data_IF_063751768690
#
_entry.id   IF_063751768690
#
_cell.length_a   1.000
_cell.length_b   1.000
_cell.length_c   1.000
_cell.angle_alpha   90.00
_cell.angle_beta   90.00
_cell.angle_gamma   90.00
#
_symmetry.space_group_name_H-M   'P 1'
#
loop_
_entity.id
_entity.type
_entity.pdbx_description
1 polymer ?
#
# COMPACT_ATOMS: atom_id res chain seq x y z
N UNK A 1 20.75 32.19 1.54
CA UNK A 1 19.80 32.40 0.63
C UNK A 1 19.46 31.62 0.23
N UNK A 2 18.14 30.38 0.17
CA UNK A 2 18.18 29.63 -1.03
C UNK A 2 16.73 30.19 -1.34
N UNK A 3 17.13 30.19 -2.22
CA UNK A 3 15.82 30.52 -3.14
C UNK A 3 14.64 29.69 -3.54
N UNK A 4 13.04 30.23 -3.06
CA UNK A 4 11.85 29.65 -3.25
C UNK A 4 11.66 27.83 -3.74
N UNK A 5 11.28 27.51 -2.86
CA UNK A 5 10.62 26.55 -3.31
C UNK A 5 9.24 26.05 -4.26
N UNK A 6 9.43 26.74 -5.37
CA UNK A 6 8.17 26.53 -6.45
C UNK A 6 7.80 25.70 -6.10
N UNK A 7 6.42 25.59 -5.57
CA UNK A 7 5.45 24.37 -5.67
C UNK A 7 5.39 24.24 -7.52
N UNK A 8 6.24 23.45 -7.83
CA UNK A 8 6.28 22.30 -9.21
C UNK A 8 4.73 22.19 -9.91
N UNK A 9 3.86 23.21 -10.56
CA UNK A 9 2.69 22.39 -11.55
C UNK A 9 3.23 21.61 -12.10
N UNK A 10 3.17 20.14 -11.81
CA UNK A 10 3.38 18.88 -12.49
C UNK A 10 2.03 19.16 -14.10
N UNK A 11 3.54 19.73 -15.04
CA UNK A 11 2.43 19.40 -16.28
C UNK A 11 3.20 18.32 -17.14
N UNK A 12 1.87 17.73 -16.98
CA UNK A 12 2.55 16.33 -17.73
C UNK A 12 1.79 15.13 -16.45
N UNK A 13 1.28 14.19 -17.17
CA UNK A 13 0.49 12.85 -16.70
C UNK A 13 1.56 12.21 -15.85
N UNK A 14 2.19 12.31 -15.18
CA UNK A 14 3.25 11.53 -14.07
C UNK A 14 2.73 10.64 -12.94
N UNK A 15 2.89 9.26 -13.62
CA UNK A 15 1.78 8.15 -13.28
C UNK A 15 2.79 7.40 -11.58
N UNK A 16 4.30 8.13 -11.83
CA UNK A 16 5.52 7.48 -10.84
C UNK A 16 5.89 8.95 -9.67
N UNK A 17 5.76 8.04 -8.32
CA UNK A 17 6.36 9.21 -7.37
C UNK A 17 7.50 9.40 -7.98
N UNK A 18 8.04 10.58 -7.93
CA UNK A 18 9.42 11.03 -7.93
C UNK A 18 10.67 10.66 -6.67
N UNK A 19 11.76 10.64 -6.89
CA UNK A 19 12.33 10.97 -5.53
C UNK A 19 12.50 12.21 -4.93
N UNK A 20 11.70 11.42 -3.48
CA UNK A 20 11.80 12.86 -2.80
C UNK A 20 10.31 13.72 -2.65
N UNK A 21 9.01 12.75 -3.33
CA UNK A 21 7.66 12.64 -3.03
C UNK A 21 7.76 12.90 -1.48
N UNK A 22 7.04 13.42 -1.28
CA UNK A 22 6.14 13.21 0.44
C UNK A 22 5.25 11.89 0.63
N UNK A 23 5.25 11.86 1.51
CA UNK A 23 4.30 10.60 1.72
C UNK A 23 2.77 11.06 1.71
N UNK A 24 2.03 12.02 1.60
CA UNK A 24 0.99 12.77 1.69
C UNK A 24 0.34 12.70 0.25
N UNK A 25 1.44 12.80 -0.88
CA UNK A 25 1.33 12.84 -2.51
C UNK A 25 1.91 11.40 -3.01
N UNK A 26 1.86 10.51 -2.14
CA UNK A 26 2.41 9.18 -2.73
C UNK A 26 1.51 8.41 -2.78
N UNK A 27 1.64 8.12 -4.91
CA UNK A 27 0.24 7.65 -5.34
C UNK A 27 -0.73 8.27 -5.51
N UNK A 28 -0.68 9.71 -5.93
CA UNK A 28 -2.07 10.47 -5.87
C UNK A 28 -2.33 10.90 -7.01
N UNK A 29 -1.98 9.56 -8.38
CA UNK A 29 -2.75 9.47 -9.28
C UNK A 29 -3.94 10.11 -9.82
N UNK A 30 -4.59 10.41 -11.36
CA UNK A 30 -6.58 10.66 -11.21
C UNK A 30 -6.67 9.27 -11.30
N UNK A 31 -7.50 8.81 -10.67
CA UNK A 31 -8.53 7.82 -10.35
C UNK A 31 -9.43 7.53 -11.59
N UNK A 32 -9.11 5.78 -11.94
CA UNK A 32 -9.73 4.79 -13.25
C UNK A 32 -11.08 4.35 -13.06
N UNK A 33 -12.04 4.63 -14.14
CA UNK A 33 -12.89 3.99 -14.05
C UNK A 33 -12.45 2.04 -14.33
N UNK A 34 -14.24 1.78 -13.70
CA UNK A 34 -13.69 -0.35 -14.39
C UNK A 34 -13.45 -0.80 -15.78
N UNK A 35 -14.02 0.64 -16.59
CA UNK A 35 -13.98 0.13 -18.42
C UNK A 35 -12.66 0.29 -18.65
N UNK A 36 -11.71 0.78 -17.75
CA UNK A 36 -10.53 1.74 -18.28
C UNK A 36 -9.56 0.87 -18.08
N UNK A 37 -9.97 0.04 -16.97
CA UNK A 37 -8.63 -1.12 -16.86
C UNK A 37 -8.16 -1.80 -17.77
N UNK A 38 -8.47 -2.42 -18.77
CA UNK A 38 -8.10 -3.18 -19.94
C UNK A 38 -7.40 -2.33 -20.87
N UNK A 39 -7.55 -1.21 -20.91
CA UNK A 39 -6.64 0.24 -22.04
C UNK A 39 -5.20 0.09 -21.12
N UNK A 40 -4.99 -0.54 -19.75
CA UNK A 40 -3.91 0.28 -19.12
C UNK A 40 -3.03 -0.84 -18.71
N UNK A 41 -1.41 -1.27 -18.85
CA UNK A 41 -1.19 -1.97 -18.75
C UNK A 41 -0.83 -2.59 -17.12
N UNK A 42 -1.12 -1.75 -15.96
CA UNK A 42 -1.22 -1.71 -15.00
C UNK A 42 -2.63 -1.25 -14.50
N UNK A 43 -3.63 -1.01 -15.03
CA UNK A 43 -4.79 -0.80 -14.64
C UNK A 43 -5.09 -1.47 -13.64
N UNK A 44 -5.22 -3.16 -13.41
CA UNK A 44 -5.91 -3.65 -11.95
C UNK A 44 -5.18 -2.94 -10.78
N UNK A 45 -3.77 -3.07 -10.77
CA UNK A 45 -2.92 -2.70 -9.80
C UNK A 45 -3.12 -1.19 -9.63
N UNK A 46 -3.44 -0.41 -10.40
CA UNK A 46 -3.26 1.40 -10.19
C UNK A 46 -5.56 1.64 -9.44
N UNK A 47 -6.14 0.63 -10.15
CA UNK A 47 -7.39 0.53 -9.64
C UNK A 47 -7.44 0.10 -8.18
N UNK A 48 -6.86 -1.23 -7.78
CA UNK A 48 -7.09 -1.34 -6.34
C UNK A 48 -5.84 -0.89 -5.47
N UNK A 49 -5.11 0.52 -5.98
CA UNK A 49 -4.50 1.40 -5.32
C UNK A 49 -5.47 2.52 -4.75
N UNK A 50 -6.42 2.93 -6.15
CA UNK A 50 -7.64 4.02 -5.75
C UNK A 50 -8.40 3.37 -4.96
N UNK A 51 -8.64 2.29 -4.95
CA UNK A 51 -9.62 2.01 -3.99
C UNK A 51 -9.30 1.54 -2.30
N UNK A 52 -7.88 1.57 -2.48
CA UNK A 52 -7.56 1.52 -1.05
C UNK A 52 -7.28 2.90 -0.47
N UNK A 53 -6.75 3.60 -1.37
CA UNK A 53 -6.87 4.88 -0.72
C UNK A 53 -8.17 5.15 -0.70
N UNK A 54 -9.09 5.63 -0.65
CA UNK A 54 -10.75 5.69 -0.65
C UNK A 54 -10.91 5.18 0.33
N UNK A 55 -10.47 3.98 0.51
CA UNK A 55 -11.21 3.18 1.80
C UNK A 55 -10.21 3.99 3.04
N UNK A 56 -8.93 3.81 3.29
CA UNK A 56 -8.17 4.74 4.22
C UNK A 56 -8.71 5.98 4.13
N UNK A 57 -9.08 6.81 3.76
CA UNK A 57 -9.76 8.24 3.80
C UNK A 57 -11.45 8.25 4.24
N UNK A 58 -11.63 7.41 4.08
CA UNK A 58 -13.45 7.02 4.68
C UNK A 58 -13.08 6.70 6.62
N UNK A 59 -12.35 5.64 6.67
CA UNK A 59 -11.96 5.08 7.67
C UNK A 59 -11.33 6.08 8.66
N UNK A 60 -10.12 6.79 8.34
CA UNK A 60 -9.62 7.66 8.92
C UNK A 60 -10.72 9.01 9.36
N UNK A 61 -11.37 9.31 8.47
CA UNK A 61 -12.55 10.41 8.75
C UNK A 61 -13.78 9.87 9.24
N UNK A 62 -13.97 8.59 9.97
CA UNK A 62 -15.01 8.10 10.49
C UNK A 62 -14.09 7.44 11.91
N UNK A 63 -12.96 7.71 12.33
CA UNK A 63 -12.28 7.69 13.19
C UNK A 63 -12.41 5.78 13.26
N UNK A 64 -11.79 4.86 12.57
CA UNK A 64 -11.87 3.38 12.60
C UNK A 64 -13.13 2.89 12.37
N UNK A 65 -14.26 3.45 12.24
CA UNK A 65 -15.64 2.61 12.09
C UNK A 65 -15.32 2.25 10.45
N UNK A 66 -15.95 1.04 9.97
CA UNK A 66 -15.54 0.19 8.48
C UNK A 66 -16.91 -0.71 8.19
N UNK A 67 -17.64 -0.02 7.37
CA UNK A 67 -19.13 -0.43 6.75
C UNK A 67 -18.70 -1.30 5.23
N UNK A 68 -19.65 -2.70 5.87
CA UNK A 68 -19.17 -3.70 5.04
C UNK A 68 -19.29 -3.71 3.47
N UNK A 69 -20.52 -2.03 3.23
CA UNK A 69 -20.48 -2.13 1.63
C UNK A 69 -18.75 -1.38 1.31
N UNK A 70 -18.13 -0.79 1.31
CA UNK A 70 -16.87 -0.31 1.43
C UNK A 70 -15.65 -1.37 1.53
N UNK A 71 -16.12 -2.39 2.42
CA UNK A 71 -15.60 -3.82 2.29
C UNK A 71 -15.51 -4.65 1.24
N UNK A 72 -16.75 -4.75 0.86
CA UNK A 72 -17.16 -5.57 -0.28
C UNK A 72 -16.88 -5.00 -1.38
N UNK A 73 -16.97 -3.67 -1.69
CA UNK A 73 -16.45 -3.16 -2.75
C UNK A 73 -14.71 -3.62 -3.18
N UNK A 74 -14.32 -3.29 -2.20
CA UNK A 74 -12.72 -3.51 -2.26
C UNK A 74 -12.17 -4.83 -2.71
N UNK A 75 -12.86 -6.09 -1.97
CA UNK A 75 -12.74 -7.46 -2.61
C UNK A 75 -13.43 -7.95 -3.37
N UNK A 76 -14.38 -6.89 -4.14
CA UNK A 76 -15.22 -7.22 -5.70
C UNK A 76 -13.81 -7.27 -6.88
N UNK A 77 -14.24 -8.36 -7.37
CA UNK A 77 -13.37 -8.47 -8.75
C UNK A 77 -14.08 -7.42 -9.89
N UNK A 78 -13.16 -6.86 -10.40
CA UNK A 78 -13.36 -5.80 -11.59
C UNK A 78 -14.18 -6.76 -12.48
N UNK A 79 -14.41 -6.09 -13.26
CA UNK A 79 -15.01 -7.16 -14.58
C UNK A 79 -14.14 -7.20 -15.73
N UNK A 80 -13.94 -8.26 -16.36
CA UNK A 80 -12.44 -8.36 -17.34
C UNK A 80 -11.66 -8.61 -16.57
N UNK A 81 -11.14 -8.59 -15.66
CA UNK A 81 -10.20 -9.28 -14.55
C UNK A 81 -10.51 -10.96 -13.97
N UNK A 82 -9.67 -11.32 -13.89
CA UNK A 82 -9.65 -13.12 -13.43
C UNK A 82 -9.72 -12.91 -11.81
N UNK A 83 -9.78 -13.76 -11.10
CA UNK A 83 -9.87 -13.72 -9.60
C UNK A 83 -8.54 -13.96 -9.38
N UNK A 84 -7.73 -15.02 -10.10
CA UNK A 84 -6.26 -15.13 -10.13
C UNK A 84 -5.73 -13.49 -9.75
N UNK A 85 -5.59 -13.35 -10.61
CA UNK A 85 -5.18 -11.75 -11.65
C UNK A 85 -4.90 -10.58 -9.87
N UNK A 86 -6.62 -10.93 -9.95
CA UNK A 86 -7.07 -10.10 -8.51
C UNK A 86 -6.47 -9.99 -7.18
N UNK A 87 -6.50 -11.89 -7.04
CA UNK A 87 -5.60 -11.81 -5.88
C UNK A 87 -4.25 -11.43 -5.43
N UNK A 88 -3.42 -11.85 -6.67
CA UNK A 88 -2.04 -11.48 -6.74
C UNK A 88 -2.06 -9.88 -6.59
N UNK A 89 -2.85 -9.12 -7.57
CA UNK A 89 -2.73 -7.46 -7.12
C UNK A 89 -2.92 -7.37 -5.93
N UNK A 90 -3.94 -7.74 -4.91
CA UNK A 90 -3.81 -7.77 -3.30
C UNK A 90 -3.01 -8.24 -2.45
N UNK A 91 -2.31 -9.22 -2.98
CA UNK A 91 -0.80 -9.97 -2.23
C UNK A 91 -0.25 -8.44 -2.72
N UNK A 92 0.21 -7.89 -3.31
CA UNK A 92 1.05 -6.90 -4.00
C UNK A 92 1.24 -5.71 -3.37
N UNK A 93 -0.35 -5.44 -3.05
CA UNK A 93 -0.79 -4.27 -2.21
C UNK A 93 -0.37 -4.44 -0.92
N UNK A 94 -0.95 -5.50 -0.34
CA UNK A 94 -0.47 -5.83 0.97
C UNK A 94 0.79 -5.89 1.10
N UNK A 95 1.92 -6.23 0.54
CA UNK A 95 3.08 -6.14 1.07
C UNK A 95 3.90 -4.95 0.61
N UNK A 96 3.00 -3.78 -0.01
CA UNK A 96 3.32 -2.58 -0.59
C UNK A 96 3.36 -1.84 1.00
N UNK A 97 2.01 -2.24 1.37
CA UNK A 97 0.69 -1.35 2.36
C UNK A 97 1.84 -1.85 4.10
N UNK A 98 2.35 -2.97 3.99
CA UNK A 98 2.71 -3.44 5.02
C UNK A 98 4.63 -3.03 5.08
N UNK A 99 4.96 -2.96 4.00
CA UNK A 99 6.65 -2.82 3.84
C UNK A 99 6.40 -0.94 4.36
N UNK A 100 5.42 -0.18 4.28
CA UNK A 100 5.21 1.16 4.61
C UNK A 100 5.49 1.38 6.44
N UNK A 101 4.61 0.08 6.72
CA UNK A 101 4.47 -0.08 8.61
C UNK A 101 5.81 -0.14 9.12
N UNK A 102 5.99 -1.51 8.30
CA UNK A 102 7.68 -1.81 8.37
C UNK A 102 8.60 -0.71 9.06
N UNK A 103 8.75 -0.07 7.93
CA UNK A 103 9.52 0.99 7.56
C UNK A 103 9.49 2.00 9.00
N UNK A 104 8.30 2.51 9.67
CA UNK A 104 7.68 3.15 10.54
C UNK A 104 8.27 2.71 12.01
N UNK A 105 7.89 1.46 11.93
CA UNK A 105 8.64 0.92 13.31
C UNK A 105 10.07 0.47 13.18
N UNK A 106 10.56 0.21 12.10
CA UNK A 106 12.32 -0.04 11.79
C UNK A 106 12.90 1.25 12.95
N UNK A 107 13.67 0.96 13.86
CA UNK A 107 14.60 2.11 14.16
C UNK A 107 14.61 1.76 15.65
N UNK A 108 13.63 3.29 16.23
CA UNK A 108 13.66 3.22 17.49
C UNK A 108 12.96 2.28 18.12
N UNK A 109 11.81 1.54 17.61
CA UNK A 109 10.92 0.63 18.03
C UNK A 109 11.03 -0.66 18.43
N UNK A 110 11.08 -1.11 16.85
CA UNK A 110 11.54 -2.73 16.40
C UNK A 110 13.28 -2.59 15.94
N UNK A 111 14.07 -2.92 16.95
CA UNK A 111 15.48 -2.95 16.54
C UNK A 111 16.12 -4.53 17.50
N UNK A 112 17.45 -4.36 17.36
CA UNK A 112 18.03 -5.96 17.97
C UNK A 112 17.88 -6.37 19.68
N UNK A 113 17.72 -5.08 19.84
CA UNK A 113 18.00 -4.83 21.49
C UNK A 113 16.17 -5.15 21.55
N UNK A 114 15.21 -4.37 21.37
CA UNK A 114 13.97 -4.56 21.61
C UNK A 114 13.08 -5.56 21.40
N UNK A 115 13.51 -6.24 20.22
CA UNK A 115 12.93 -7.45 19.41
C UNK A 115 14.45 -8.56 19.01
N UNK A 116 15.25 -9.29 20.13
CA UNK A 116 16.22 -9.86 19.55
C UNK A 116 15.26 -11.05 18.46
N UNK A 117 14.38 -11.42 18.70
CA UNK A 117 13.99 -12.62 18.18
C UNK A 117 12.90 -12.33 17.72
N UNK A 118 11.97 -12.85 16.46
CA UNK A 118 10.88 -12.52 15.37
C UNK A 118 9.88 -13.52 16.71
N UNK A 119 9.24 -12.69 17.15
CA UNK A 119 7.44 -13.40 17.84
C UNK A 119 6.63 -12.46 17.93
N UNK A 120 5.53 -13.15 18.14
CA UNK A 120 4.26 -12.73 17.84
C UNK A 120 4.06 -12.23 19.08
N UNK A 121 4.06 -13.15 20.63
CA UNK A 121 3.81 -12.95 21.83
C UNK A 121 4.80 -13.78 22.43
N UNK A 122 4.71 -13.69 23.93
CA UNK A 122 5.68 -14.48 24.46
C UNK A 122 5.64 -16.25 24.55
N UNK A 123 4.09 -16.94 23.32
CA UNK A 123 4.44 -18.35 23.36
C UNK A 123 4.56 -18.44 21.58
N UNK A 124 4.44 -17.81 20.77
CA UNK A 124 4.55 -18.07 19.46
C UNK A 124 6.35 -17.30 18.79
N UNK A 125 7.15 -17.90 18.62
CA UNK A 125 8.60 -17.57 17.87
C UNK A 125 8.77 -18.05 16.50
N UNK A 126 8.63 -17.21 15.83
CA UNK A 126 8.91 -17.55 14.42
C UNK A 126 10.25 -17.64 14.06
N UNK A 127 10.62 -18.63 13.19
CA UNK A 127 12.08 -18.64 12.44
C UNK A 127 12.46 -18.93 11.13
N UNK A 128 13.42 -18.42 10.66
CA UNK A 128 13.54 -17.98 9.24
C UNK A 128 13.82 -19.22 8.48
N UNK A 129 12.38 -19.42 7.24
CA UNK A 129 13.36 -21.00 6.80
C UNK A 129 14.02 -20.30 5.65
N UNK A 130 14.50 -19.39 5.75
CA UNK A 130 15.48 -19.16 4.50
C UNK A 130 16.72 -19.47 4.72
N UNK A 131 17.52 -19.70 5.86
CA UNK A 131 18.84 -20.32 6.49
C UNK A 131 18.50 -21.52 6.24
N UNK A 132 20.02 -22.04 5.88
CA UNK A 132 20.34 -23.58 6.46
C UNK A 132 20.25 -24.43 7.83
N UNK A 133 20.16 -23.11 9.10
CA UNK A 133 19.99 -23.60 10.05
C UNK A 133 18.61 -22.56 10.57
N UNK A 134 17.46 -22.34 11.24
CA UNK A 134 16.57 -21.96 11.61
C UNK A 134 17.13 -20.77 12.69
N UNK A 135 16.79 -19.73 12.09
CA UNK A 135 17.37 -18.40 12.80
C UNK A 135 15.98 -17.95 13.72
#
# INVERSE_FOLDING_TARGET
>A
LPQGRGIFKMSGFRRWNRPGTSASLINTWEDISEEDLAKRPLGAQEYLQQLTRRFKKNVGERKGEVESAEMEALFKVPKNVSEIQWQYEHIKQFITELNHLIVILQGEVCNETTCPKMKATDMWLYLCASHPKPQ
#
